data_IF_432019833609
#
_entry.id   IF_432019833609
#
_cell.length_a   1.000
_cell.length_b   1.000
_cell.length_c   1.000
_cell.angle_alpha   90.00
_cell.angle_beta   90.00
_cell.angle_gamma   90.00
#
_symmetry.space_group_name_H-M   'P 1'
#
loop_
_entity.id
_entity.type
_entity.pdbx_description
1 polymer ?
#
# COMPACT_ATOMS: atom_id res chain seq x y z
N UNK A 1 -22.32 -2.57 -6.89
CA UNK A 1 -21.33 -2.41 -6.13
C UNK A 1 -20.83 -1.54 -5.62
N UNK A 2 -20.71 -0.35 -6.18
CA UNK A 2 -19.39 1.20 -5.34
C UNK A 2 -20.46 1.55 -4.72
N UNK A 3 -21.80 1.68 -5.14
CA UNK A 3 -22.81 2.76 -3.64
C UNK A 3 -23.23 1.60 -2.77
N UNK A 4 -23.37 0.21 -3.20
CA UNK A 4 -24.00 -0.37 -2.30
C UNK A 4 -22.75 -1.64 -1.32
N UNK A 5 -21.64 -1.32 -1.35
CA UNK A 5 -20.77 -2.35 -0.73
C UNK A 5 -20.03 -1.61 0.78
N UNK A 6 -20.25 0.09 0.39
CA UNK A 6 -20.05 0.52 1.72
C UNK A 6 -20.96 0.15 2.46
N UNK A 7 -22.15 0.07 2.59
CA UNK A 7 -23.61 -0.98 3.42
C UNK A 7 -23.27 -2.03 4.27
N UNK A 8 -22.51 -2.60 3.27
CA UNK A 8 -21.81 -4.30 3.81
C UNK A 8 -21.04 -4.30 3.85
N UNK A 9 -20.38 -3.46 4.17
CA UNK A 9 -18.92 -3.82 4.77
C UNK A 9 -18.60 -4.08 6.24
N UNK A 10 -17.57 -5.54 6.34
CA UNK A 10 -17.72 -5.97 8.10
C UNK A 10 -16.35 -5.20 8.65
N UNK A 11 -15.14 -4.47 7.34
CA UNK A 11 -14.05 -4.00 7.76
C UNK A 11 -14.35 -2.68 6.88
N UNK A 12 -13.06 -1.67 7.36
CA UNK A 12 -12.94 -0.72 6.86
C UNK A 12 -12.57 -0.53 5.14
N UNK A 13 -12.29 -1.78 4.79
CA UNK A 13 -11.88 -2.28 3.03
C UNK A 13 -12.40 -3.47 2.88
N UNK A 14 -12.62 -3.66 1.02
CA UNK A 14 -12.84 -4.70 0.72
C UNK A 14 -10.80 -5.12 0.36
N UNK A 15 -10.91 -6.04 0.86
CA UNK A 15 -9.13 -7.03 -0.06
C UNK A 15 -9.57 -8.07 -0.68
N UNK A 16 -9.02 -8.59 -1.79
CA UNK A 16 -8.41 -9.25 -2.54
C UNK A 16 -7.32 -9.36 -2.72
N UNK A 17 -6.53 -10.67 -1.91
CA UNK A 17 -5.15 -11.64 -1.88
C UNK A 17 -5.13 -12.39 -2.78
N UNK A 18 -4.41 -12.23 -3.86
CA UNK A 18 -3.66 -12.26 -4.99
C UNK A 18 -3.18 -13.97 -4.86
N UNK A 19 -2.50 -14.34 -3.64
CA UNK A 19 -1.62 -15.96 -3.21
C UNK A 19 -2.78 -16.87 -3.33
N UNK A 20 -3.79 -16.72 -2.92
CA UNK A 20 -4.86 -17.58 -2.21
C UNK A 20 -6.26 -17.25 -2.66
N UNK A 21 -6.41 -16.20 -3.63
CA UNK A 21 -8.12 -15.83 -4.17
C UNK A 21 -8.81 -15.46 -2.53
N UNK A 22 -7.94 -14.94 -1.96
CA UNK A 22 -9.26 -14.72 -0.63
C UNK A 22 -9.38 -13.60 -0.88
N UNK A 23 -10.71 -13.11 -0.05
CA UNK A 23 -11.43 -12.25 0.15
C UNK A 23 -11.52 -11.95 1.40
N UNK A 24 -11.47 -10.47 1.50
CA UNK A 24 -11.81 -10.10 3.54
C UNK A 24 -12.58 -8.52 3.03
N UNK A 25 -13.42 -8.11 3.98
CA UNK A 25 -13.56 -7.14 3.91
C UNK A 25 -15.48 -7.22 4.10
N UNK A 26 -16.11 -8.50 3.34
CA UNK A 26 -17.46 -8.90 2.99
C UNK A 26 -17.83 -10.25 3.81
N UNK A 27 -19.25 -10.34 4.43
CA UNK A 27 -19.60 -11.56 4.89
C UNK A 27 -19.22 -12.67 3.73
N UNK A 28 -19.33 -13.94 4.41
CA UNK A 28 -18.99 -15.07 3.31
C UNK A 28 -20.75 -15.55 2.27
N UNK A 29 -21.76 -15.10 3.27
CA UNK A 29 -22.58 -15.15 2.46
C UNK A 29 -23.34 -13.74 1.43
N UNK A 30 -22.30 -13.30 1.46
CA UNK A 30 -23.22 -11.44 0.73
C UNK A 30 -22.71 -12.01 -0.89
N UNK A 31 -23.64 -11.75 -1.03
CA UNK A 31 -24.18 -11.77 -2.80
C UNK A 31 -23.04 -11.52 -3.76
N UNK A 32 -22.82 -10.24 -3.49
CA UNK A 32 -21.74 -9.25 -4.15
C UNK A 32 -20.36 -9.77 -4.00
N UNK A 33 -19.95 -10.79 -2.93
CA UNK A 33 -18.91 -11.54 -2.42
C UNK A 33 -18.03 -11.81 -3.51
N UNK A 34 -18.90 -13.10 -4.78
CA UNK A 34 -18.06 -13.94 -5.87
C UNK A 34 -17.73 -12.72 -6.96
N UNK A 35 -18.95 -11.78 -7.51
CA UNK A 35 -18.80 -10.72 -8.36
C UNK A 35 -17.44 -9.81 -8.52
N UNK A 36 -17.51 -9.37 -6.68
CA UNK A 36 -15.97 -8.59 -6.28
C UNK A 36 -14.78 -9.36 -6.03
N UNK A 37 -14.86 -10.24 -6.18
CA UNK A 37 -13.42 -11.51 -6.01
C UNK A 37 -13.02 -11.42 -7.71
N UNK A 38 -13.60 -11.60 -8.39
CA UNK A 38 -13.45 -11.62 -9.99
C UNK A 38 -13.35 -10.32 -10.37
N UNK A 39 -13.92 -9.00 -10.41
CA UNK A 39 -13.32 -7.74 -10.56
C UNK A 39 -12.21 -7.26 -9.85
N UNK A 40 -11.63 -7.47 -8.59
CA UNK A 40 -10.73 -7.12 -8.15
C UNK A 40 -9.40 -8.27 -8.69
N UNK A 41 -9.32 -9.50 -8.81
CA UNK A 41 -8.66 -10.15 -9.48
C UNK A 41 -8.22 -9.55 -10.57
N UNK A 42 -9.34 -9.72 -11.53
CA UNK A 42 -9.39 -9.20 -12.88
C UNK A 42 -8.38 -7.64 -12.82
N UNK A 43 -8.46 -7.09 -11.65
CA UNK A 43 -8.40 -5.94 -11.60
C UNK A 43 -6.56 -5.84 -11.60
N UNK A 44 -6.29 -6.87 -10.21
CA UNK A 44 -5.05 -6.83 -10.02
C UNK A 44 -4.01 -7.71 -11.30
N UNK A 45 -4.32 -8.46 -11.66
CA UNK A 45 -3.75 -8.58 -12.66
C UNK A 45 -3.66 -8.15 -14.05
N UNK A 46 -4.21 -6.98 -14.41
CA UNK A 46 -3.88 -6.06 -15.34
C UNK A 46 -3.19 -5.26 -15.11
N UNK A 47 -3.37 -4.45 -13.77
CA UNK A 47 -2.23 -3.91 -13.02
C UNK A 47 -0.80 -4.11 -13.04
N UNK A 48 -0.95 -5.82 -12.62
CA UNK A 48 0.76 -6.22 -12.44
C UNK A 48 1.42 -6.58 -13.72
N UNK A 49 0.32 -6.20 -15.23
CA UNK A 49 0.92 -6.72 -16.65
C UNK A 49 1.25 -5.44 -16.92
N UNK A 50 1.08 -4.46 -16.59
CA UNK A 50 0.93 -2.86 -16.69
C UNK A 50 2.41 -2.68 -16.19
N UNK A 51 2.38 -2.85 -15.08
CA UNK A 51 3.70 -2.07 -14.02
C UNK A 51 4.66 -3.13 -14.83
N UNK A 52 4.93 -4.26 -14.82
CA UNK A 52 5.79 -5.01 -15.86
C UNK A 52 6.05 -4.08 -17.02
N UNK A 53 5.24 -3.81 -17.76
CA UNK A 53 5.78 -3.27 -19.15
C UNK A 53 6.11 -1.53 -18.31
N UNK A 54 5.57 -0.81 -17.97
CA UNK A 54 5.96 0.21 -17.99
C UNK A 54 7.20 1.04 -16.84
N UNK A 55 7.04 0.05 -15.60
CA UNK A 55 7.87 0.36 -14.75
C UNK A 55 8.99 -0.84 -14.27
N UNK A 56 9.61 -1.43 -15.04
CA UNK A 56 9.91 -3.18 -14.77
C UNK A 56 10.71 -3.12 -14.19
N UNK A 57 11.73 -2.31 -13.73
CA UNK A 57 13.04 -1.98 -12.57
C UNK A 57 11.96 -2.25 -11.34
N UNK A 58 10.47 -1.26 -11.13
CA UNK A 58 10.25 -1.06 -9.76
C UNK A 58 9.44 -2.72 -9.60
N UNK A 59 9.10 -3.41 -10.71
CA UNK A 59 8.03 -4.17 -10.74
C UNK A 59 8.51 -6.07 -10.72
N UNK A 60 10.18 -5.65 -11.43
CA UNK A 60 10.94 -7.07 -10.90
C UNK A 60 11.04 -7.83 -9.82
N UNK A 61 10.51 -8.92 -9.80
CA UNK A 61 10.72 -9.84 -8.11
C UNK A 61 9.68 -9.26 -7.49
N UNK A 62 8.32 -8.55 -8.05
CA UNK A 62 7.30 -8.35 -7.21
C UNK A 62 6.60 -9.46 -7.03
N UNK A 63 6.10 -9.66 -5.49
CA UNK A 63 5.17 -10.47 -5.09
C UNK A 63 3.66 -9.63 -5.58
N UNK A 64 2.76 -11.06 -5.94
CA UNK A 64 1.19 -10.11 -5.77
C UNK A 64 0.67 -10.79 -5.05
N UNK A 65 0.45 -9.22 -4.16
CA UNK A 65 -0.26 -9.13 -2.71
C UNK A 65 -1.50 -8.94 -2.72
N UNK A 66 -2.08 -8.00 -2.81
CA UNK A 66 -3.30 -7.57 -2.39
C UNK A 66 -3.94 -6.65 -3.60
N UNK A 67 -4.96 -6.68 -3.91
CA UNK A 67 -5.58 -5.34 -4.33
C UNK A 67 -7.16 -5.06 -3.24
N UNK A 68 -7.07 -3.77 -3.46
CA UNK A 68 -7.95 -3.47 -1.92
C UNK A 68 -9.08 -2.11 -2.50
N UNK A 69 -10.18 -2.45 -2.27
CA UNK A 69 -11.51 -1.45 -2.99
C UNK A 69 -11.86 -0.54 -1.75
N UNK A 70 -11.70 0.33 -2.03
CA UNK A 70 -11.76 1.50 -0.17
C UNK A 70 -13.23 2.51 -0.83
N UNK A 71 -14.52 1.83 -1.08
CA UNK A 71 -15.67 2.75 -0.95
C UNK A 71 -16.13 3.77 -0.30
N UNK A 72 -15.26 3.83 1.21
CA UNK A 72 -15.83 4.42 2.38
C UNK A 72 -15.40 6.01 1.85
N UNK A 73 -15.96 6.81 2.21
CA UNK A 73 -15.58 8.19 2.26
C UNK A 73 -14.30 8.63 3.50
N UNK A 74 -13.33 9.29 2.94
CA UNK A 74 -11.78 9.60 4.42
C UNK A 74 -12.00 10.89 4.53
N UNK A 75 -12.46 11.95 3.74
CA UNK A 75 -12.83 12.99 4.73
C UNK A 75 -13.89 13.04 5.99
N UNK A 76 -12.80 13.70 7.19
CA UNK A 76 -13.63 13.63 8.61
C UNK A 76 -14.10 12.40 8.96
N UNK A 77 -13.09 11.55 8.67
CA UNK A 77 -13.35 10.16 10.02
C UNK A 77 -13.01 10.38 11.09
N UNK A 78 -14.03 10.24 12.18
CA UNK A 78 -13.28 10.03 13.49
C UNK A 78 -12.90 8.52 13.81
N UNK A 79 -11.36 8.85 13.26
CA UNK A 79 -10.53 7.56 13.49
C UNK A 79 -9.15 8.14 14.49
N UNK A 80 -8.69 7.44 15.09
CA UNK A 80 -7.86 7.70 15.83
C UNK A 80 -6.30 8.37 15.19
N UNK A 81 -5.56 9.22 15.38
CA UNK A 81 -4.32 9.61 14.51
C UNK A 81 -3.54 8.62 13.77
N UNK A 82 -3.18 7.58 14.35
CA UNK A 82 -2.07 6.56 13.71
C UNK A 82 -3.11 5.55 13.06
N UNK A 83 -4.26 5.86 12.36
CA UNK A 83 -5.20 5.02 11.74
C UNK A 83 -5.27 5.92 10.61
N UNK A 84 -5.46 7.00 10.61
CA UNK A 84 -5.95 8.32 10.25
C UNK A 84 -4.77 8.39 8.57
N UNK A 85 -5.70 8.36 7.40
CA UNK A 85 -5.25 8.49 6.12
C UNK A 85 -4.85 9.86 6.20
N UNK A 86 -5.34 11.19 6.80
CA UNK A 86 -5.38 12.36 6.69
C UNK A 86 -4.14 13.04 6.96
N UNK A 87 -3.22 12.47 7.99
CA UNK A 87 -1.93 12.98 8.44
C UNK A 87 -0.55 12.56 7.42
N UNK A 88 -0.09 13.61 7.34
CA UNK A 88 1.47 12.96 6.31
C UNK A 88 2.09 11.55 7.09
N UNK A 89 2.05 10.51 6.50
CA UNK A 89 2.58 9.10 6.51
C UNK A 89 3.35 8.54 5.68
N UNK A 90 4.52 7.47 6.07
CA UNK A 90 5.06 6.79 5.28
C UNK A 90 4.42 5.38 6.10
N UNK A 91 4.14 4.17 4.61
CA UNK A 91 3.29 3.22 5.06
C UNK A 91 4.18 2.32 5.55
N UNK A 92 3.85 1.66 7.29
CA UNK A 92 4.70 1.28 7.76
C UNK A 92 2.92 0.36 8.91
N UNK A 93 2.44 -0.44 7.95
CA UNK A 93 1.34 -1.36 8.36
C UNK A 93 1.37 -2.22 8.88
N UNK A 94 0.18 -3.07 9.89
CA UNK A 94 0.16 -4.33 10.30
C UNK A 94 0.13 -5.60 9.32
N UNK A 95 0.86 -5.47 7.94
CA UNK A 95 1.19 -6.30 7.15
C UNK A 95 1.97 -7.32 7.18
N UNK A 96 2.92 -6.94 8.44
CA UNK A 96 4.39 -7.79 9.09
C UNK A 96 5.55 -6.73 8.67
N UNK A 97 5.91 -7.14 9.37
CA UNK A 97 7.64 -6.44 8.71
C UNK A 97 8.68 -6.72 7.18
N UNK A 98 8.65 -5.42 6.66
CA UNK A 98 8.61 -5.73 5.32
C UNK A 98 10.39 -6.41 4.49
N UNK A 99 11.07 -6.32 6.05
CA UNK A 99 12.29 -6.88 6.37
C UNK A 99 13.45 -6.19 5.09
N UNK A 100 12.86 -5.09 4.62
CA UNK A 100 13.36 -4.34 3.37
C UNK A 100 12.93 -4.26 2.02
N UNK A 101 12.10 -5.16 2.01
CA UNK A 101 11.24 -5.17 0.81
C UNK A 101 10.35 -3.66 0.90
N UNK A 102 10.10 -3.27 -0.66
CA UNK A 102 10.04 -1.64 -1.34
C UNK A 102 8.08 -2.29 -1.05
N UNK A 103 7.52 -1.22 -0.40
CA UNK A 103 5.92 -1.15 -0.80
C UNK A 103 5.94 -0.43 -2.02
N UNK A 104 5.39 -1.18 -2.78
CA UNK A 104 4.49 -0.49 -4.21
C UNK A 104 3.42 -0.21 -4.21
N UNK A 105 2.59 1.03 -4.60
CA UNK A 105 0.89 0.56 -4.20
C UNK A 105 0.95 1.76 -5.50
N UNK A 106 -0.17 0.77 -6.22
CA UNK A 106 -0.54 1.71 -7.61
C UNK A 106 -2.20 1.80 -6.73
N UNK A 107 -2.45 3.25 -7.59
CA UNK A 107 -3.69 3.46 -7.23
C UNK A 107 -4.68 4.17 -8.44
N UNK A 108 -6.13 3.91 -8.30
CA UNK A 108 -6.84 4.50 -9.24
C UNK A 108 -7.77 4.88 -8.67
N UNK A 109 -8.21 5.84 -8.84
CA UNK A 109 -9.64 7.06 -8.59
C UNK A 109 -10.52 6.42 -9.13
N UNK A 110 -11.15 5.59 -8.85
CA UNK A 110 -12.67 4.93 -9.96
C UNK A 110 -13.81 6.11 -9.27
N UNK A 111 -13.87 7.25 -8.66
CA UNK A 111 -15.01 8.05 -8.36
C UNK A 111 -15.29 8.57 -9.59
N UNK A 112 -16.59 8.66 -9.97
CA UNK A 112 -17.31 9.22 -10.87
C UNK A 112 -17.52 10.61 -11.36
N UNK A 113 -17.84 11.58 -9.98
CA UNK A 113 -17.74 12.85 -9.87
C UNK A 113 -17.14 13.13 -9.19
N UNK A 114 -15.94 12.61 -8.02
CA UNK A 114 -14.86 13.00 -7.35
C UNK A 114 -13.71 12.73 -7.37
N UNK A 115 -12.97 14.20 -6.89
CA UNK A 115 -11.19 13.48 -7.07
C UNK A 115 -11.18 12.99 -5.86
N UNK A 116 -9.63 12.19 -5.70
CA UNK A 116 -9.10 11.64 -4.39
C UNK A 116 -8.04 12.86 -4.81
N UNK A 117 -8.26 13.48 -3.60
CA UNK A 117 -6.86 14.62 -3.33
C UNK A 117 -6.14 14.07 -2.15
N UNK A 118 -4.27 14.32 -2.46
CA UNK A 118 -3.66 13.85 -2.32
C UNK A 118 -2.52 14.77 -1.49
N UNK A 119 -2.08 14.85 -0.35
CA UNK A 119 -1.04 15.43 -0.03
C UNK A 119 0.59 15.24 0.14
N UNK A 120 1.48 16.15 -0.07
CA UNK A 120 2.52 14.91 -0.27
C UNK A 120 3.41 15.83 1.10
N UNK A 121 4.37 15.63 1.00
CA UNK A 121 5.68 16.92 1.81
C UNK A 121 6.72 16.07 2.12
N UNK A 122 7.53 16.59 1.42
CA UNK A 122 9.04 16.59 1.04
C UNK A 122 9.14 15.43 0.57
N UNK A 123 11.09 15.56 0.67
CA UNK A 123 11.20 13.91 0.36
C UNK A 123 11.64 13.04 1.28
N UNK A 124 11.86 12.11 1.49
CA UNK A 124 12.72 10.89 2.55
C UNK A 124 13.20 11.39 3.64
N UNK A 125 14.69 12.05 2.96
CA UNK A 125 15.92 12.53 3.82
C UNK A 125 15.32 13.72 4.43
N UNK A 126 14.38 14.74 4.24
CA UNK A 126 13.86 15.77 4.97
C UNK A 126 13.03 15.17 6.29
N UNK A 127 12.18 14.33 5.77
CA UNK A 127 11.37 13.75 7.13
C UNK A 127 12.02 13.00 8.11
N UNK A 128 13.01 12.26 7.33
CA UNK A 128 14.27 11.15 8.59
C UNK A 128 15.03 12.56 9.55
N UNK A 129 15.44 13.89 8.53
CA UNK A 129 16.14 14.89 9.73
C UNK A 129 15.33 15.20 10.55
N UNK A 130 14.70 15.61 10.33
CA UNK A 130 13.06 15.69 11.04
C UNK A 130 12.56 15.37 12.40
N UNK A 131 12.29 14.17 11.54
CA UNK A 131 11.48 13.07 12.82
C UNK A 131 12.62 11.57 12.93
N UNK A 132 13.38 11.32 12.46
CA UNK A 132 14.06 10.01 12.08
C UNK A 132 14.24 9.46 13.63
N UNK A 133 14.90 10.69 14.67
CA UNK A 133 15.13 9.72 15.90
C UNK A 133 13.90 9.75 16.81
N UNK A 134 12.77 10.76 17.02
CA UNK A 134 11.03 10.34 17.26
C UNK A 134 11.18 9.49 16.78
N UNK A 135 10.59 8.77 15.80
CA UNK A 135 10.54 7.47 14.87
C UNK A 135 11.30 6.25 15.63
N UNK A 136 11.92 6.32 16.22
CA UNK A 136 13.26 5.01 16.15
C UNK A 136 13.94 4.73 15.34
N UNK A 137 14.05 5.30 14.15
CA UNK A 137 14.97 4.97 13.13
C UNK A 137 16.42 5.55 12.98
N UNK A 138 16.55 6.59 13.74
CA UNK A 138 17.95 6.93 13.72
C UNK A 138 17.52 6.92 15.32
N UNK A 139 19.54 7.08 15.51
CA UNK A 139 20.26 6.99 17.00
C UNK A 139 20.09 8.80 17.39
N UNK A 140 20.23 9.34 18.39
CA UNK A 140 20.80 10.63 18.97
C UNK A 140 22.07 11.24 17.67
N UNK A 141 22.81 10.78 16.89
CA UNK A 141 23.48 11.29 16.56
C UNK A 141 23.37 11.00 14.71
N UNK A 142 22.21 10.93 14.97
CA UNK A 142 21.15 10.75 13.25
C UNK A 142 21.68 9.45 12.33
N UNK A 143 22.52 8.19 12.96
CA UNK A 143 22.88 7.30 12.39
C UNK A 143 21.60 5.97 12.47
N UNK A 144 21.23 5.35 10.75
CA UNK A 144 20.08 4.27 11.46
C UNK A 144 20.48 3.30 12.39
N UNK A 145 19.15 3.21 13.00
CA UNK A 145 19.64 2.01 14.04
C UNK A 145 19.21 0.47 13.32
N UNK A 146 18.51 0.56 12.17
CA UNK A 146 17.94 -0.58 11.20
C UNK A 146 19.13 -1.23 10.76
N UNK A 147 19.57 -2.28 10.51
CA UNK A 147 20.45 -2.96 9.70
C UNK A 147 19.54 -3.76 8.73
N UNK A 148 19.35 -3.58 7.61
CA UNK A 148 18.46 -4.63 6.35
C UNK A 148 19.95 -5.39 6.07
N UNK A 149 19.50 -6.36 6.24
CA UNK A 149 20.39 -7.56 5.80
C UNK A 149 20.12 -7.77 4.36
N UNK A 150 20.77 -7.60 3.29
CA UNK A 150 20.59 -7.27 1.55
C UNK A 150 21.78 -8.64 1.56
N UNK A 151 21.12 -9.36 0.67
CA UNK A 151 21.78 -10.68 -0.41
C UNK A 151 22.51 -9.83 -1.07
N UNK A 152 23.78 -10.66 -1.55
CA UNK A 152 24.47 -10.48 -2.58
C UNK A 152 23.72 -9.70 -3.79
N UNK A 153 22.57 -10.17 -4.40
CA UNK A 153 22.25 -9.56 -5.48
C UNK A 153 21.61 -8.51 -5.05
N UNK A 154 21.01 -8.20 -4.23
CA UNK A 154 20.38 -6.70 -3.97
C UNK A 154 21.83 -6.25 -3.22
N UNK A 155 22.77 -6.05 -2.82
CA UNK A 155 24.26 -5.04 -2.83
C UNK A 155 24.49 -5.02 -4.11
N UNK A 156 24.87 -5.52 -5.51
CA UNK A 156 25.28 -5.47 -6.76
C UNK A 156 24.07 -4.38 -7.26
N UNK A 157 22.71 -4.99 -7.07
CA UNK A 157 21.54 -4.05 -7.83
C UNK A 157 21.92 -2.40 -7.00
N UNK A 158 21.90 -2.54 -5.69
CA UNK A 158 22.32 -0.94 -5.06
C UNK A 158 23.71 -0.72 -5.61
N UNK A 159 24.86 -0.87 -5.95
CA UNK A 159 25.68 -0.68 -6.77
C UNK A 159 25.78 0.19 -8.09
N UNK A 160 24.83 -0.60 -8.94
CA UNK A 160 24.26 -0.40 -10.00
C UNK A 160 23.36 1.29 -10.16
N UNK A 161 22.59 1.32 -9.45
CA UNK A 161 21.65 2.60 -9.09
C UNK A 161 22.39 3.51 -8.76
N UNK A 162 23.56 3.63 -8.16
CA UNK A 162 24.61 4.76 -7.96
C UNK A 162 25.38 5.05 -8.78
N UNK A 163 25.69 4.45 -9.87
CA UNK A 163 26.41 4.85 -10.94
C UNK A 163 25.81 5.63 -12.20
#
# INVERSE_FOLDING_TARGET
>A
MRAELPTRLKLKNVSYHGADGRLTGLEASDPARARTGAVLGEHLEAVCAYLRQVAPHLSAGTVLTKCSFRPIQERGRKLKPHASNELIHIDAGAYGATHGDRILRFFVNVNPSEDRVWATKGDIQEVLARHGVQSGLLDNAGRCRLRIRKNPADHAFTLTVRA
#
